data_IF_044425857997
#
_entry.id   IF_044425857997
#
_cell.length_a   1.000
_cell.length_b   1.000
_cell.length_c   1.000
_cell.angle_alpha   90.00
_cell.angle_beta   90.00
_cell.angle_gamma   90.00
#
_symmetry.space_group_name_H-M   'P 1'
#
loop_
_entity.id
_entity.type
_entity.pdbx_description
1 polymer ?
#
# COMPACT_ATOMS: atom_id res chain seq x y z
N UNK A 1 -16.79 12.46 -8.53
CA UNK A 1 -15.94 11.74 -8.80
C UNK A 1 -15.10 10.78 -8.20
N UNK A 2 -15.35 8.89 -7.95
CA UNK A 2 -14.94 8.25 -7.88
C UNK A 2 -13.56 8.27 -7.00
N UNK A 3 -13.81 7.77 -5.32
CA UNK A 3 -12.55 8.04 -5.03
C UNK A 3 -10.87 7.54 -5.07
N UNK A 4 -11.32 6.46 -6.11
CA UNK A 4 -10.10 5.82 -6.42
C UNK A 4 -9.57 6.54 -7.83
N UNK A 5 -10.26 7.30 -8.81
CA UNK A 5 -9.95 8.13 -9.40
C UNK A 5 -8.83 9.18 -8.83
N UNK A 6 -9.31 10.16 -7.96
CA UNK A 6 -8.98 10.76 -7.42
C UNK A 6 -7.39 10.41 -6.90
N UNK A 7 -7.61 9.54 -6.12
CA UNK A 7 -6.45 9.05 -4.93
C UNK A 7 -5.05 8.88 -6.16
N UNK A 8 -3.74 9.66 -5.19
CA UNK A 8 -2.49 9.76 -5.60
C UNK A 8 -1.90 8.21 -5.66
N UNK A 9 -2.40 7.81 -4.42
CA UNK A 9 -1.49 6.27 -4.63
C UNK A 9 -2.49 5.45 -3.85
N UNK A 10 -2.35 3.82 -3.39
CA UNK A 10 -2.87 3.38 -2.17
C UNK A 10 -1.84 2.40 -1.35
N UNK A 11 -2.90 2.29 -0.38
CA UNK A 11 -2.20 1.18 0.89
C UNK A 11 -3.33 0.32 0.58
N UNK A 12 -2.78 -1.15 0.28
CA UNK A 12 -3.46 -2.01 0.46
C UNK A 12 -3.46 -3.21 1.33
N UNK A 13 -4.07 -3.73 2.22
CA UNK A 13 -3.72 -5.06 3.00
C UNK A 13 -3.56 -5.96 1.86
N UNK A 14 -2.45 -7.01 2.38
CA UNK A 14 -1.78 -8.01 1.28
C UNK A 14 -2.91 -9.38 1.62
N UNK A 15 -4.26 -9.69 1.85
CA UNK A 15 -5.64 -10.42 2.51
C UNK A 15 -6.17 -10.45 1.10
N UNK A 16 -6.24 -9.89 0.04
CA UNK A 16 -7.34 -9.17 -0.97
C UNK A 16 -6.38 -9.55 -2.40
N UNK A 17 -6.21 -10.58 -3.15
CA UNK A 17 -5.77 -10.26 -4.13
C UNK A 17 -6.10 -9.16 -4.93
N UNK A 18 -7.83 -9.91 -5.33
CA UNK A 18 -8.71 -8.73 -6.10
C UNK A 18 -8.44 -6.97 -5.50
N UNK A 19 -8.19 -6.40 -4.63
CA UNK A 19 -7.69 -5.41 -4.38
C UNK A 19 -6.62 -4.87 -4.92
N UNK A 20 -5.51 -5.70 -4.50
CA UNK A 20 -4.28 -5.47 -5.01
C UNK A 20 -4.17 -5.47 -6.16
N UNK A 21 -5.13 -6.23 -7.28
CA UNK A 21 -5.16 -6.06 -8.70
C UNK A 21 -5.41 -4.88 -9.24
N UNK A 22 -6.55 -4.64 -8.62
CA UNK A 22 -7.27 -3.48 -9.68
C UNK A 22 -6.45 -1.89 -8.83
N UNK A 23 -6.40 -2.22 -7.57
CA UNK A 23 -5.17 -0.73 -7.66
C UNK A 23 -4.15 -0.34 -8.13
N UNK A 24 -3.23 -1.97 -8.82
CA UNK A 24 -2.41 -1.81 -9.43
C UNK A 24 -2.65 -1.20 -11.47
N UNK A 25 -3.99 -1.94 -11.57
CA UNK A 25 -4.57 -1.62 -12.66
C UNK A 25 -4.64 -0.10 -12.57
N UNK A 26 -4.79 0.89 -11.99
CA UNK A 26 -5.08 1.93 -12.17
C UNK A 26 -3.41 2.92 -12.59
N UNK A 27 -2.07 1.90 -12.47
CA UNK A 27 -0.88 2.79 -12.79
C UNK A 27 -0.80 3.41 -12.00
N UNK A 28 -1.00 3.62 -10.63
CA UNK A 28 -0.69 4.56 -9.57
C UNK A 28 0.11 4.27 -8.29
N UNK A 29 0.79 4.56 -7.81
CA UNK A 29 1.48 4.42 -6.62
C UNK A 29 0.95 2.74 -5.77
N UNK A 30 1.08 1.76 -5.98
CA UNK A 30 0.35 0.94 -5.02
C UNK A 30 1.45 0.49 -3.49
N UNK A 31 1.14 0.60 -1.98
CA UNK A 31 2.32 0.24 -1.07
C UNK A 31 1.03 -0.71 -0.24
N UNK A 32 2.12 -2.16 0.25
CA UNK A 32 1.67 -3.25 0.99
C UNK A 32 2.03 -3.32 2.62
N UNK A 33 1.71 -3.43 3.09
CA UNK A 33 1.83 -3.18 4.58
C UNK A 33 2.18 -4.73 5.15
N UNK A 34 2.98 -4.82 5.76
CA UNK A 34 3.84 -5.94 6.34
C UNK A 34 2.65 -5.94 7.57
N UNK A 35 1.84 -7.29 7.42
CA UNK A 35 0.47 -7.31 8.15
C UNK A 35 1.38 -9.37 8.63
N UNK A 36 0.86 -9.72 9.99
CA UNK A 36 0.68 -11.01 10.22
C UNK A 36 -0.07 -11.43 9.68
N UNK A 37 0.58 -12.23 7.97
CA UNK A 37 -0.59 -12.98 7.40
C UNK A 37 -0.67 -14.02 8.10
N UNK A 38 -1.73 -14.48 8.81
CA UNK A 38 -2.31 -15.92 9.39
C UNK A 38 -1.89 -16.88 8.96
N UNK A 39 -1.63 -17.24 7.36
CA UNK A 39 -0.56 -17.97 7.12
C UNK A 39 0.32 -17.97 5.54
N UNK A 40 2.02 -18.32 6.19
CA UNK A 40 2.71 -18.31 5.58
C UNK A 40 2.50 -19.34 4.15
N UNK A 41 3.46 -19.34 2.88
CA UNK A 41 2.76 -20.08 1.95
C UNK A 41 2.01 -20.01 1.39
N UNK A 42 0.56 -19.45 1.52
CA UNK A 42 -0.83 -19.29 0.98
C UNK A 42 -0.46 -18.77 -0.38
N UNK A 43 -1.57 -19.29 -1.28
CA UNK A 43 -1.58 -18.18 -2.84
C UNK A 43 -1.20 -17.09 -2.62
N UNK A 44 -1.71 -16.52 -1.58
CA UNK A 44 -2.14 -15.11 -1.57
C UNK A 44 -0.91 -14.36 -0.99
N UNK A 45 0.03 -15.48 -0.30
CA UNK A 45 1.06 -14.81 0.05
C UNK A 45 2.40 -14.66 -1.20
N UNK A 46 2.03 -15.81 -1.83
CA UNK A 46 3.36 -16.32 -3.10
C UNK A 46 3.03 -15.12 -3.94
N UNK A 47 1.92 -14.16 -4.08
CA UNK A 47 1.17 -13.83 -4.92
C UNK A 47 1.95 -12.40 -4.55
N UNK A 48 1.52 -12.09 -3.69
CA UNK A 48 1.96 -10.64 -3.06
C UNK A 48 3.67 -10.43 -3.19
N UNK A 49 4.33 -11.21 -2.68
CA UNK A 49 5.81 -11.37 -2.71
C UNK A 49 6.11 -11.65 -4.73
N UNK A 50 5.32 -12.08 -5.68
CA UNK A 50 5.71 -12.07 -6.46
C UNK A 50 5.18 -10.50 -7.35
N UNK A 51 4.16 -9.71 -6.99
CA UNK A 51 3.25 -8.36 -7.07
C UNK A 51 5.14 -7.18 -6.69
N UNK A 52 5.50 -7.37 -5.58
CA UNK A 52 6.56 -6.86 -5.05
C UNK A 52 7.99 -6.75 -5.65
N UNK A 53 8.29 -8.22 -5.75
CA UNK A 53 9.58 -8.76 -6.85
C UNK A 53 9.60 -8.14 -7.81
N UNK A 54 7.96 -8.08 -8.51
CA UNK A 54 8.14 -7.45 -10.03
C UNK A 54 8.10 -5.80 -10.55
N UNK A 55 8.07 -5.29 -8.82
CA UNK A 55 7.95 -3.75 -8.75
C UNK A 55 6.69 -3.22 -9.01
N UNK A 56 5.38 -3.92 -9.30
CA UNK A 56 4.25 -3.40 -9.66
C UNK A 56 3.41 -2.86 -8.19
N UNK A 57 3.93 -3.78 -7.17
CA UNK A 57 3.97 -2.62 -5.78
C UNK A 57 5.43 -2.67 -4.50
N UNK A 58 5.41 -1.56 -3.55
CA UNK A 58 6.38 -1.62 -2.69
C UNK A 58 5.77 -2.07 -1.26
N UNK A 59 6.52 -2.44 -0.58
CA UNK A 59 6.66 -2.77 1.07
C UNK A 59 6.26 -1.37 1.21
N UNK A 60 4.96 -0.72 2.28
CA UNK A 60 5.36 0.14 3.24
C UNK A 60 5.75 -0.28 4.37
N UNK A 61 6.84 0.57 4.56
CA UNK A 61 7.84 0.55 5.94
C UNK A 61 7.40 1.87 6.93
N UNK A 62 5.81 2.19 7.04
CA UNK A 62 5.81 2.88 7.72
C UNK A 62 5.23 2.12 8.49
N UNK A 63 5.37 2.43 10.10
CA UNK A 63 4.59 1.93 11.24
C UNK A 63 2.57 2.37 11.32
N UNK A 64 2.26 1.70 10.69
CA UNK A 64 0.87 1.67 11.03
C UNK A 64 0.53 0.69 12.17
N UNK A 65 -0.38 1.06 13.47
CA UNK A 65 -0.50 -0.06 14.31
C UNK A 65 -1.98 -0.09 14.00
N UNK A 66 -2.63 -1.43 13.60
CA UNK A 66 -3.55 -2.24 13.31
C UNK A 66 -4.37 -2.81 14.29
N UNK A 67 -3.63 -2.95 15.30
CA UNK A 67 -3.98 -3.52 16.61
C UNK A 67 -4.99 -2.96 17.12
N UNK A 68 -5.06 -1.68 17.08
CA UNK A 68 -6.17 -0.81 18.04
C UNK A 68 -7.40 -0.51 16.93
N UNK A 69 -8.40 -0.93 18.12
CA UNK A 69 -9.65 -1.27 18.17
C UNK A 69 -10.77 0.48 18.07
N UNK A 70 -9.43 0.86 18.50
CA UNK A 70 -10.57 2.98 18.37
C UNK A 70 -9.18 3.88 17.77
N UNK A 71 -9.23 4.37 17.16
CA UNK A 71 -8.20 5.32 16.10
C UNK A 71 -8.44 6.71 16.79
N UNK A 72 -7.47 7.06 17.48
CA UNK A 72 -7.82 8.93 17.99
C UNK A 72 -7.52 10.22 16.15
N UNK A 73 -8.22 10.81 16.20
CA UNK A 73 -8.22 11.84 15.11
C UNK A 73 -6.43 12.62 15.16
N UNK A 74 -6.05 12.14 16.18
CA UNK A 74 -4.32 12.70 15.81
C UNK A 74 -3.66 11.29 15.42
N UNK A 75 -4.11 10.24 15.65
CA UNK A 75 -3.39 9.05 14.90
C UNK A 75 -3.90 8.94 13.65
N UNK A 76 -5.03 9.43 13.16
CA UNK A 76 -5.61 9.23 11.42
C UNK A 76 -4.66 10.33 10.89
N UNK A 77 -4.35 11.53 11.48
CA UNK A 77 -3.20 12.54 10.89
C UNK A 77 -1.94 11.72 10.90
N UNK A 78 -1.31 11.58 11.98
CA UNK A 78 -0.30 10.99 11.94
C UNK A 78 0.32 9.97 10.58
N UNK A 79 -0.96 9.23 10.68
CA UNK A 79 -0.27 8.05 9.57
C UNK A 79 -1.19 8.56 8.18
N UNK A 80 -1.75 9.98 7.89
CA UNK A 80 -1.78 10.87 7.01
C UNK A 80 -0.46 11.30 6.09
N UNK A 81 0.28 11.61 7.19
CA UNK A 81 1.36 12.30 6.89
C UNK A 81 2.54 11.44 6.93
N UNK A 82 2.76 10.46 7.23
CA UNK A 82 3.20 9.22 6.84
C UNK A 82 3.27 8.72 5.78
N UNK A 83 2.13 8.81 5.03
CA UNK A 83 1.11 7.89 4.37
C UNK A 83 1.81 8.75 2.60
N UNK A 84 1.71 10.06 2.84
CA UNK A 84 1.97 11.32 2.20
C UNK A 84 3.32 11.40 1.52
N UNK A 85 4.30 11.21 2.72
CA UNK A 85 5.44 11.50 2.62
C UNK A 85 5.88 10.59 1.16
N UNK A 86 5.66 9.15 2.10
CA UNK A 86 6.12 7.66 0.81
C UNK A 86 5.72 8.32 -0.66
N UNK A 87 4.25 8.88 -0.60
CA UNK A 87 3.55 8.78 -1.79
C UNK A 87 4.78 9.79 -2.72
N UNK A 88 5.00 10.96 -2.10
CA UNK A 88 6.14 11.89 -2.63
C UNK A 88 7.45 11.44 -2.86
N UNK A 89 7.83 10.72 -2.15
CA UNK A 89 8.86 10.53 -2.29
C UNK A 89 9.06 9.05 -3.76
N UNK A 90 8.04 8.49 -3.65
CA UNK A 90 7.58 7.36 -5.12
C UNK A 90 7.87 7.98 -6.50
N UNK A 91 6.82 9.43 -6.54
CA UNK A 91 6.54 10.15 -7.48
C UNK A 91 7.77 10.42 -7.80
N UNK A 92 8.76 11.17 -7.46
CA UNK A 92 9.68 11.67 -7.45
C UNK A 92 10.42 10.56 -8.53
N UNK A 93 11.00 9.54 -7.62
CA UNK A 93 11.66 8.57 -8.24
C UNK A 93 11.38 7.86 -10.12
N UNK A 94 9.55 7.67 -10.07
CA UNK A 94 9.17 7.28 -11.10
C UNK A 94 9.38 8.46 -12.19
N UNK A 95 9.47 10.23 -11.93
CA UNK A 95 9.87 11.00 -13.06
C UNK A 95 11.33 10.67 -13.02
N UNK A 96 12.36 10.23 -12.45
CA UNK A 96 13.46 10.44 -12.58
C UNK A 96 14.09 8.79 -13.58
N UNK A 97 12.86 8.09 -14.05
CA UNK A 97 13.72 6.84 -14.42
C UNK A 97 12.81 6.58 -15.50
N UNK A 98 11.83 7.96 -16.18
CA UNK A 98 11.47 8.54 -17.75
C UNK A 98 12.56 9.31 -18.60
#
# INVERSE_FOLDING_TARGET
MNACESAGAFIVTPDSITMVVEACATGKPVYIPDLPVRRVETRNHRFIEMTIAKKYAKHFDGNINFARSYIERKDIENARQVMTGYITSWSKEYVNQS
#
